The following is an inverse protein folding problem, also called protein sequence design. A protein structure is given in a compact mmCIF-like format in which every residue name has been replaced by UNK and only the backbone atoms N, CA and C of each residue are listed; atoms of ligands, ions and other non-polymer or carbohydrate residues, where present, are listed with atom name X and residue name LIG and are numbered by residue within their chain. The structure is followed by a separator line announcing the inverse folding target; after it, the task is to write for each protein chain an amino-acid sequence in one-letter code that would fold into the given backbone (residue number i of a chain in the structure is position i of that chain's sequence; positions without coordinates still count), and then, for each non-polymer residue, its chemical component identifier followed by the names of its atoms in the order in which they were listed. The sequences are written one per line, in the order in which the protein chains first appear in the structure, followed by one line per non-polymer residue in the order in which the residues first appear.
data_IF_556517925935
#
_entry.id   IF_556517925935
#
_cell.length_a   1.000
_cell.length_b   1.000
_cell.length_c   1.000
_cell.angle_alpha   90.00
_cell.angle_beta   90.00
_cell.angle_gamma   90.00
#
_symmetry.space_group_name_H-M   'P 1'
#
loop_
_entity.id
_entity.type
_entity.pdbx_description
1 polymer ?
#
# COMPACT_ATOMS: atom_id res chain seq x y z
N UNK A 1 -32.21 -3.79 28.66
CA UNK A 1 -30.79 -2.69 28.84
C UNK A 1 -30.67 -1.59 27.58
N UNK A 2 -30.88 -1.47 26.40
CA UNK A 2 -30.61 -0.90 25.22
C UNK A 2 -28.91 0.12 25.10
N UNK A 3 -28.23 -0.37 24.34
CA UNK A 3 -27.49 0.73 24.10
C UNK A 3 -26.61 -0.03 22.88
N UNK A 4 -27.39 0.55 21.66
CA UNK A 4 -26.60 0.83 20.40
C UNK A 4 -25.94 1.87 20.62
N UNK A 5 -25.02 2.14 20.14
CA UNK A 5 -24.82 3.61 19.45
C UNK A 5 -23.39 3.53 19.33
N UNK A 6 -22.87 3.21 17.76
CA UNK A 6 -21.35 3.91 17.12
C UNK A 6 -20.58 2.83 17.45
N UNK A 7 -20.38 1.52 16.49
CA UNK A 7 -19.70 1.73 15.33
C UNK A 7 -20.14 0.54 14.64
N UNK A 8 -20.10 1.80 13.01
CA UNK A 8 -20.49 1.61 11.62
C UNK A 8 -19.54 1.57 11.22
N UNK A 9 -18.73 0.26 11.26
CA UNK A 9 -17.37 -0.19 10.46
C UNK A 9 -17.78 -0.78 9.21
N UNK A 10 -18.37 0.10 8.23
CA UNK A 10 -18.49 -0.82 6.95
C UNK A 10 -16.68 -1.19 6.22
N UNK A 11 -16.45 -2.48 6.68
CA UNK A 11 -15.25 -3.30 5.89
C UNK A 11 -16.10 -3.07 4.75
N UNK A 12 -16.04 -2.45 3.39
CA UNK A 12 -15.91 -2.66 1.95
C UNK A 12 -16.72 -3.82 1.80
N UNK A 13 -18.00 -3.87 1.65
CA UNK A 13 -19.38 -4.71 1.75
C UNK A 13 -18.98 -5.54 0.39
N UNK A 14 -18.05 -6.95 0.32
CA UNK A 14 -16.82 -7.76 -0.69
C UNK A 14 -17.82 -7.78 -1.62
N UNK A 15 -19.48 -7.38 -2.16
CA UNK A 15 -20.35 -7.57 -3.18
C UNK A 15 -21.00 -7.17 -3.75
N UNK A 16 -21.44 -6.27 -2.88
CA UNK A 16 -22.15 -4.61 -3.30
C UNK A 16 -21.82 -3.51 -4.17
N UNK A 17 -20.51 -2.88 -3.91
CA UNK A 17 -19.88 -1.66 -3.97
C UNK A 17 -18.51 -2.21 -5.30
N UNK A 18 -18.05 -3.41 -5.47
CA UNK A 18 -16.59 -3.41 -6.04
C UNK A 18 -17.11 -2.76 -7.79
N UNK A 19 -18.01 -2.89 -8.07
CA UNK A 19 -18.20 -1.99 -9.40
C UNK A 19 -18.01 -0.74 -9.51
N UNK A 20 -18.29 0.26 -8.40
CA UNK A 20 -18.55 1.59 -7.58
C UNK A 20 -17.07 1.96 -7.61
N UNK A 21 -16.32 0.79 -6.43
CA UNK A 21 -15.01 1.07 -5.88
C UNK A 21 -14.04 1.21 -7.69
N UNK A 22 -14.28 0.05 -7.99
CA UNK A 22 -13.64 -0.09 -9.23
C UNK A 22 -13.52 1.42 -10.20
N UNK A 23 -14.86 1.88 -10.54
CA UNK A 23 -14.74 3.02 -11.53
C UNK A 23 -13.98 4.46 -10.89
N UNK A 24 -14.27 4.11 -9.42
CA UNK A 24 -12.61 5.38 -9.16
C UNK A 24 -11.63 4.81 -9.17
N UNK A 25 -11.34 3.72 -8.94
CA UNK A 25 -10.04 3.28 -9.65
C UNK A 25 -10.01 3.83 -10.96
N UNK A 26 -10.51 3.70 -11.71
CA UNK A 26 -10.27 3.51 -13.30
C UNK A 26 -10.59 5.68 -13.56
N UNK A 27 -10.87 5.84 -12.60
CA UNK A 27 -10.92 7.63 -12.86
C UNK A 27 -9.90 8.20 -12.41
N UNK A 28 -9.15 7.67 -11.14
CA UNK A 28 -8.32 7.86 -10.36
C UNK A 28 -6.99 7.83 -11.57
N UNK A 29 -6.87 6.77 -12.32
CA UNK A 29 -6.22 6.29 -13.36
C UNK A 29 -5.98 7.36 -14.28
N UNK A 30 -6.98 7.49 -14.91
CA UNK A 30 -7.06 7.84 -16.27
C UNK A 30 -7.33 9.48 -15.86
N UNK A 31 -7.84 10.07 -15.05
CA UNK A 31 -7.31 11.67 -15.15
C UNK A 31 -6.60 12.16 -14.20
N UNK A 32 -5.58 10.93 -13.27
CA UNK A 32 -4.27 11.59 -12.94
C UNK A 32 -4.92 12.09 -11.34
N UNK A 33 -6.14 12.33 -11.07
CA UNK A 33 -6.70 12.27 -9.96
C UNK A 33 -6.14 11.85 -8.26
N UNK A 34 -5.82 12.58 -7.71
CA UNK A 34 -5.31 11.79 -6.05
C UNK A 34 -6.62 10.24 -5.72
N UNK A 35 -6.65 9.60 -5.85
CA UNK A 35 -7.58 8.34 -5.33
C UNK A 35 -8.05 8.68 -3.81
N UNK A 36 -6.89 8.99 -3.21
CA UNK A 36 -7.61 8.96 -1.43
C UNK A 36 -8.37 10.52 -1.42
N UNK A 37 -8.25 11.92 -2.64
CA UNK A 37 -9.53 12.06 -2.35
C UNK A 37 -10.61 11.77 -2.89
N UNK A 38 -10.92 10.75 -4.35
CA UNK A 38 -12.09 10.04 -4.50
C UNK A 38 -12.48 9.24 -3.92
N UNK A 39 -11.59 8.48 -3.12
CA UNK A 39 -12.50 7.68 -2.11
C UNK A 39 -12.68 8.91 -0.76
N UNK A 40 -12.55 9.59 -0.34
CA UNK A 40 -12.47 10.58 0.53
C UNK A 40 -14.17 10.81 0.40
N UNK A 41 -14.01 11.61 -0.96
CA UNK A 41 -15.60 11.95 -1.44
C UNK A 41 -16.61 10.79 -1.71
N UNK A 42 -16.29 10.23 -2.24
CA UNK A 42 -17.14 8.82 -2.46
C UNK A 42 -17.70 8.00 -0.87
N UNK A 43 -16.87 8.14 0.20
CA UNK A 43 -17.12 7.06 1.38
C UNK A 43 -16.44 7.87 2.52
N UNK A 44 -15.97 8.97 2.81
CA UNK A 44 -15.95 9.81 3.66
C UNK A 44 -14.65 9.56 4.10
N UNK A 45 -13.63 8.44 3.96
CA UNK A 45 -12.81 8.22 4.70
C UNK A 45 -11.79 7.23 3.47
N UNK A 46 -10.31 7.29 3.10
CA UNK A 46 -9.35 6.65 2.60
C UNK A 46 -9.17 4.91 2.63
N UNK A 47 -8.30 4.73 2.19
CA UNK A 47 -8.13 3.44 2.12
C UNK A 47 -7.07 2.91 2.91
N UNK A 48 -6.54 4.31 3.34
CA UNK A 48 -5.10 4.28 4.11
C UNK A 48 -5.91 4.60 5.92
N UNK A 49 -6.50 5.32 6.09
CA UNK A 49 -7.42 5.30 7.02
C UNK A 49 -8.10 4.16 7.07
N UNK A 50 -8.46 3.63 6.60
CA UNK A 50 -9.26 2.65 6.81
C UNK A 50 -8.58 1.79 7.26
N UNK A 51 -6.77 1.26 6.21
CA UNK A 51 -6.44 0.17 6.83
C UNK A 51 -5.73 0.10 8.28
N UNK A 52 -5.38 1.47 8.79
CA UNK A 52 -4.86 1.88 9.69
C UNK A 52 -6.22 1.59 10.69
N UNK A 53 -7.30 1.80 10.92
CA UNK A 53 -8.53 1.80 11.61
C UNK A 53 -8.85 0.41 12.03
N UNK A 54 -8.60 -0.89 10.95
CA UNK A 54 -8.24 -1.77 11.21
C UNK A 54 -7.22 -2.70 11.56
N UNK A 55 -6.30 -2.37 11.66
CA UNK A 55 -5.26 -2.29 12.42
C UNK A 55 -5.27 -2.55 13.68
N UNK A 56 -5.78 -1.27 14.25
CA UNK A 56 -6.02 -0.67 15.71
C UNK A 56 -7.11 -1.38 16.10
N UNK A 57 -8.59 -1.89 15.35
CA UNK A 57 -9.39 -2.49 15.92
C UNK A 57 -8.92 -4.00 16.22
N UNK A 58 -7.94 -4.49 15.52
CA UNK A 58 -7.61 -5.60 15.76
C UNK A 58 -6.13 -5.94 17.12
N UNK A 59 -6.11 -4.42 17.57
CA UNK A 59 -4.54 -4.45 18.35
C UNK A 59 -3.59 -4.74 18.20
N UNK A 60 -3.28 -4.57 16.36
CA UNK A 60 -1.95 -3.96 16.68
C UNK A 60 -1.30 -3.49 17.15
N UNK A 61 0.16 -3.30 17.19
CA UNK A 61 1.07 -2.05 17.82
C UNK A 61 0.56 -0.78 17.05
N UNK A 62 0.95 0.07 16.90
CA UNK A 62 0.93 1.76 16.89
C UNK A 62 1.86 1.98 15.24
N UNK A 63 2.73 1.36 15.62
CA UNK A 63 4.21 1.09 14.59
C UNK A 63 3.63 0.62 13.39
N UNK A 64 2.63 -0.36 13.10
CA UNK A 64 1.55 -0.85 12.07
C UNK A 64 0.41 -0.45 11.71
N UNK A 65 -0.52 0.44 12.70
CA UNK A 65 -1.26 1.14 12.17
C UNK A 65 -0.72 2.23 11.53
N UNK A 66 0.19 3.06 12.29
CA UNK A 66 1.02 4.18 11.39
C UNK A 66 1.51 3.96 10.21
N UNK A 67 2.47 2.65 9.92
CA UNK A 67 2.48 2.52 8.22
C UNK A 67 1.66 2.46 7.48
N UNK A 68 -0.18 2.02 8.18
CA UNK A 68 -1.10 1.38 7.22
C UNK A 68 -1.52 3.02 6.97
N UNK A 69 -1.14 4.18 7.77
CA UNK A 69 -1.54 5.71 7.62
C UNK A 69 -0.66 6.38 6.83
N UNK A 70 0.46 6.10 6.98
CA UNK A 70 1.66 7.46 6.21
C UNK A 70 2.07 6.89 5.40
N UNK A 71 2.49 5.30 5.07
CA UNK A 71 3.15 4.84 4.01
C UNK A 71 2.74 5.63 2.23
N UNK A 72 3.89 5.87 2.26
CA UNK A 72 4.98 6.64 0.47
C UNK A 72 3.79 7.88 0.75
N UNK A 73 3.70 8.68 2.08
CA UNK A 73 3.25 10.39 2.17
C UNK A 73 4.79 10.94 1.85
N UNK A 74 4.75 12.38 1.69
CA UNK A 74 5.83 13.47 1.56
C UNK A 74 5.95 13.95 2.73
N UNK A 75 5.30 13.82 3.65
CA UNK A 75 5.62 14.33 5.31
C UNK A 75 5.02 13.33 6.16
N UNK A 76 5.96 12.58 6.58
CA UNK A 76 5.56 11.54 7.40
C UNK A 76 5.97 12.44 9.17
N UNK A 77 5.01 12.68 9.69
CA UNK A 77 5.17 12.95 11.22
C UNK A 77 5.23 11.82 12.59
N UNK A 78 4.81 10.33 12.05
CA UNK A 78 4.90 9.36 12.82
C UNK A 78 6.45 9.72 13.90
N UNK A 79 6.66 8.66 14.52
CA UNK A 79 7.62 8.59 15.50
C UNK A 79 8.64 7.25 14.98
N UNK A 80 7.64 6.51 14.40
CA UNK A 80 8.16 5.02 13.15
C UNK A 80 8.48 5.17 12.24
N UNK A 81 8.53 6.47 11.68
CA UNK A 81 9.74 6.99 10.45
C UNK A 81 10.21 5.87 9.41
N UNK A 82 11.27 5.49 10.15
CA UNK A 82 12.20 4.30 9.89
C UNK A 82 11.65 3.10 8.97
N UNK A 83 10.29 2.65 9.60
CA UNK A 83 9.60 1.57 8.97
C UNK A 83 8.74 2.78 8.06
N UNK A 84 8.38 3.15 8.08
CA UNK A 84 7.11 3.59 7.15
C UNK A 84 8.04 3.92 5.74
N UNK A 85 9.08 4.41 6.13
CA UNK A 85 9.75 4.56 4.71
C UNK A 85 10.28 3.33 4.11
N UNK A 86 11.03 2.54 4.66
CA UNK A 86 11.02 1.46 4.63
C UNK A 86 10.00 0.37 3.73
N UNK A 87 8.47 0.38 4.36
CA UNK A 87 7.37 0.07 3.41
C UNK A 87 6.75 0.98 2.36
N UNK A 88 7.37 2.16 2.63
CA UNK A 88 6.98 3.45 0.79
C UNK A 88 8.44 2.35 0.09
N UNK A 89 9.28 2.42 0.20
CA UNK A 89 10.31 2.21 -0.31
C UNK A 89 9.99 0.55 -1.02
N UNK A 90 9.65 -0.25 -0.24
CA UNK A 90 9.56 -1.41 -0.87
C UNK A 90 8.13 -1.37 -1.76
N UNK A 91 7.14 -1.02 -1.44
CA UNK A 91 5.59 -0.68 -2.36
C UNK A 91 6.27 0.29 -4.10
N UNK A 92 6.91 1.35 -3.76
CA UNK A 92 7.49 1.93 -4.90
C UNK A 92 7.87 1.29 -6.02
N UNK A 93 9.00 0.22 -5.00
CA UNK A 93 10.49 -0.54 -6.22
C UNK A 93 9.11 -1.49 -7.02
N UNK A 94 7.88 -2.04 -6.20
CA UNK A 94 7.61 -3.02 -7.00
C UNK A 94 6.24 -2.44 -8.13
N UNK A 95 6.00 -1.05 -7.83
CA UNK A 95 5.15 -0.75 -8.98
C UNK A 95 5.77 -0.25 -9.84
N UNK A 96 7.23 0.16 -9.20
CA UNK A 96 8.14 0.42 -10.90
C UNK A 96 8.60 -0.76 -11.77
N UNK A 97 8.72 -1.85 -10.76
CA UNK A 97 9.18 -2.95 -11.72
C UNK A 97 8.19 -3.98 -12.03
N UNK A 98 6.91 -4.03 -11.55
CA UNK A 98 5.76 -5.04 -12.29
C UNK A 98 5.08 -4.23 -12.89
N UNK A 99 4.78 -2.80 -12.31
CA UNK A 99 3.23 -2.06 -13.71
C UNK A 99 4.14 -1.80 -14.57
N UNK A 100 5.70 -1.63 -14.82
CA UNK A 100 6.10 -0.54 -15.80
C UNK A 100 5.87 0.78 -16.25
N UNK A 101 5.11 1.11 -14.91
CA UNK A 101 4.56 2.43 -15.53
C UNK A 101 4.40 3.36 -14.18
N UNK A 102 5.71 4.10 -14.17
CA UNK A 102 5.95 5.15 -12.75
C UNK A 102 5.51 6.56 -12.95
N UNK A 103 4.56 7.01 -12.85
CA UNK A 103 4.78 8.59 -12.71
C UNK A 103 6.07 9.03 -12.31
N UNK A 104 6.25 10.54 -12.68
CA UNK A 104 7.01 11.12 -12.65
C UNK A 104 7.33 11.36 -10.87
N UNK A 105 5.89 11.62 -10.35
CA UNK A 105 5.91 12.10 -9.00
C UNK A 105 5.93 10.76 -7.98
N UNK A 106 5.69 9.28 -8.23
CA UNK A 106 6.31 8.14 -7.93
C UNK A 106 7.78 8.46 -7.72
N UNK A 107 8.32 8.64 -9.05
CA UNK A 107 9.77 8.64 -9.15
C UNK A 107 11.03 9.48 -7.92
N UNK A 108 10.27 10.64 -8.02
CA UNK A 108 11.01 11.65 -7.53
C UNK A 108 10.34 11.42 -6.00
N UNK A 109 9.15 10.55 -5.19
CA UNK A 109 9.12 10.19 -4.09
C UNK A 109 10.03 8.99 -3.60
N UNK A 110 10.26 8.12 -4.35
CA UNK A 110 11.56 6.79 -4.64
C UNK A 110 12.62 7.67 -3.65
N UNK A 111 13.18 8.63 -4.92
CA UNK A 111 13.99 9.37 -5.07
C UNK A 111 14.55 9.78 -3.38
N UNK A 112 13.28 10.71 -2.99
CA UNK A 112 12.87 11.56 -1.60
C UNK A 112 13.76 10.13 -0.59
N UNK A 113 13.00 9.43 -0.15
CA UNK A 113 12.81 8.35 0.26
C UNK A 113 13.80 7.51 0.98
N UNK A 114 14.38 7.37 -0.43
CA UNK A 114 15.58 6.42 -0.87
C UNK A 114 16.92 6.72 0.04
N UNK A 115 17.01 7.95 0.24
CA UNK A 115 18.69 8.59 0.45
C UNK A 115 18.26 8.76 2.21
N UNK A 116 16.74 8.54 2.80
CA UNK A 116 16.88 8.12 4.19
C UNK A 116 16.70 6.36 4.88
N UNK A 117 17.06 5.62 3.73
CA UNK A 117 17.33 4.44 3.94
C UNK A 117 18.77 4.48 3.62
N UNK A 118 19.57 2.75 4.89
CA UNK A 118 21.31 2.63 4.58
C UNK A 118 21.21 1.75 3.39
N UNK A 119 20.47 2.15 2.53
CA UNK A 119 20.55 0.84 1.20
C UNK A 119 21.27 1.88 0.22
N UNK A 120 21.84 1.15 -0.51
CA UNK A 120 22.77 1.77 -2.22
C UNK A 120 22.39 1.91 -3.22
N UNK A 121 22.87 2.19 -4.25
CA UNK A 121 22.41 2.19 -5.71
C UNK A 121 22.35 0.98 -6.06
N UNK A 122 22.98 -0.27 -5.46
CA UNK A 122 23.44 -1.76 -5.94
C UNK A 122 22.45 -2.69 -5.38
N UNK A 123 21.86 -1.71 -4.47
CA UNK A 123 20.88 -2.80 -3.51
C UNK A 123 19.37 -2.65 -4.58
N UNK A 124 19.66 -1.12 -4.66
CA UNK A 124 18.05 -0.73 -5.70
C UNK A 124 18.17 -1.66 -7.26
N UNK A 125 19.49 -1.37 -7.77
CA UNK A 125 19.25 -2.05 -9.21
C UNK A 125 18.90 -3.64 -8.89
N UNK A 126 19.75 -4.59 -7.57
CA UNK A 126 18.75 -6.21 -7.07
C UNK A 126 17.47 -5.97 -6.79
N UNK A 127 16.56 -4.79 -6.26
CA UNK A 127 15.26 -5.49 -6.08
C UNK A 127 14.85 -5.04 -7.40
N UNK A 128 15.53 -4.51 -8.71
CA UNK A 128 14.87 -3.64 -9.72
C UNK A 128 14.89 -4.90 -10.68
N UNK A 129 15.86 -6.19 -10.53
CA UNK A 129 15.97 -7.18 -11.73
C UNK A 129 16.15 -8.40 -11.25
N UNK A 130 17.05 -8.49 -10.36
CA UNK A 130 17.22 -10.10 -9.68
C UNK A 130 16.29 -10.48 -8.89
N UNK A 131 15.77 -9.48 -8.27
CA UNK A 131 14.79 -9.93 -6.76
C UNK A 131 13.75 -10.95 -6.96
N UNK A 132 12.68 -10.26 -7.83
CA UNK A 132 11.58 -11.56 -8.68
C UNK A 132 12.22 -12.77 -8.75
N UNK A 133 13.22 -13.22 -9.85
CA UNK A 133 13.99 -14.10 -10.33
C UNK A 133 14.10 -14.49 -9.04
N UNK A 134 15.22 -14.33 -8.38
CA UNK A 134 15.59 -14.99 -6.93
C UNK A 134 14.04 -15.21 -6.36
N UNK A 135 13.13 -14.73 -5.74
CA UNK A 135 11.95 -15.08 -4.93
C UNK A 135 11.17 -15.77 -5.87
N UNK A 136 10.66 -16.32 -6.93
CA UNK A 136 10.25 -17.17 -7.65
C UNK A 136 11.40 -18.65 -7.23
N UNK A 137 12.45 -18.78 -6.87
CA UNK A 137 13.50 -19.81 -6.57
C UNK A 137 12.91 -20.13 -5.14
N UNK A 138 12.86 -19.34 -4.41
CA UNK A 138 12.27 -19.44 -2.77
C UNK A 138 11.18 -20.73 -2.92
N UNK A 139 11.11 -22.04 -1.83
CA UNK A 139 10.31 -23.04 -1.33
C UNK A 139 8.97 -22.00 -1.03
N UNK A 140 9.00 -20.90 -0.02
CA UNK A 140 7.50 -20.55 0.70
C UNK A 140 6.83 -19.74 -0.63
N UNK A 141 7.53 -19.35 -1.29
CA UNK A 141 6.71 -18.05 -2.20
C UNK A 141 6.26 -19.54 -3.27
N UNK A 142 6.84 -20.65 -3.92
CA UNK A 142 6.76 -21.85 -4.86
C UNK A 142 5.20 -22.54 -4.13
N UNK A 143 5.20 -22.77 -2.43
CA UNK A 143 3.92 -23.57 -1.78
C UNK A 143 2.93 -22.54 -1.90
N UNK A 144 3.45 -21.12 -1.92
CA UNK A 144 1.86 -20.08 -1.91
C UNK A 144 1.37 -19.88 -3.31
N UNK A 145 2.18 -20.27 -4.31
CA UNK A 145 1.95 -19.79 -5.31
C UNK A 145 0.84 -21.07 -6.36
N UNK A 146 1.35 -22.40 -5.47
CA UNK A 146 0.55 -23.17 -5.24
C UNK A 146 -0.50 -23.16 -5.03
N UNK A 147 -0.94 -22.72 -3.43
CA UNK A 147 -2.45 -22.68 -2.69
C UNK A 147 -3.31 -21.61 -3.48
N UNK A 148 -2.53 -20.81 -3.99
CA UNK A 148 -3.27 -20.02 -4.64
C UNK A 148 -3.57 -20.00 -6.06
N UNK A 149 -3.43 -20.93 -7.19
CA UNK A 149 -3.27 -21.64 -7.75
C UNK A 149 -2.75 -20.22 -9.28
N UNK A 150 -1.87 -19.43 -8.56
CA UNK A 150 -1.17 -18.76 -9.51
C UNK A 150 -0.52 -19.41 -10.27
N UNK A 151 -0.90 -19.40 -12.11
CA UNK A 151 0.34 -19.71 -12.87
C UNK A 151 1.31 -18.58 -13.24
N UNK A 152 2.71 -19.27 -13.33
CA UNK A 152 3.60 -18.04 -14.08
C UNK A 152 3.22 -17.80 -15.51
#
# INVERSE_FOLDING_TARGET
MRLYSHFHFPGLHQHRDQEKYQSIIVEAESSGLDLKKLEKEAYGVDHKELGASILEGWNFPDLYVDVARENESENITSIHKTLIIIVSVASLLVDIHILKNCSPARQNLLEALFKHTSLKESDLDYYQRDFIGDLKKDPMFQECQALFGISS
#
